data_IF_123313849740
#
_entry.id   IF_123313849740
#
_cell.length_a   1.000
_cell.length_b   1.000
_cell.length_c   1.000
_cell.angle_alpha   90.00
_cell.angle_beta   90.00
_cell.angle_gamma   90.00
#
_symmetry.space_group_name_H-M   'P 1'
#
loop_
_entity.id
_entity.type
_entity.pdbx_description
1 polymer ?
#
# COMPACT_ATOMS: atom_id res chain seq x y z
N UNK A 1 -0.29 27.49 18.13
CA UNK A 1 -0.02 25.68 17.97
C UNK A 1 -0.02 25.14 16.65
N UNK A 2 1.09 24.93 16.32
CA UNK A 2 1.55 24.50 14.65
C UNK A 2 0.93 23.34 15.02
N UNK A 3 0.53 22.94 13.56
CA UNK A 3 -0.24 22.13 13.36
C UNK A 3 1.02 20.93 12.17
N UNK A 4 1.23 20.06 11.96
CA UNK A 4 2.55 19.00 11.56
C UNK A 4 1.41 18.74 10.31
N UNK A 5 2.01 19.15 9.18
CA UNK A 5 1.20 18.66 7.98
C UNK A 5 2.04 17.35 7.53
N UNK A 6 1.74 16.57 7.23
CA UNK A 6 1.69 15.57 6.16
C UNK A 6 2.34 15.82 4.93
N UNK A 7 2.89 16.02 3.81
CA UNK A 7 3.44 16.52 2.44
C UNK A 7 3.38 15.49 1.69
N UNK A 8 3.88 14.29 1.94
CA UNK A 8 4.14 13.07 1.16
C UNK A 8 4.63 11.75 2.14
N UNK A 9 3.75 10.78 1.60
CA UNK A 9 4.13 9.61 1.89
C UNK A 9 4.10 8.50 0.66
N UNK A 10 5.05 7.68 0.68
CA UNK A 10 5.25 6.44 -0.61
C UNK A 10 5.15 5.49 -0.23
N UNK A 11 4.25 3.84 -0.68
CA UNK A 11 4.07 3.21 -0.15
C UNK A 11 4.92 2.00 -0.76
N UNK A 12 5.11 0.77 -0.14
CA UNK A 12 6.21 -0.05 -0.20
C UNK A 12 5.89 -1.16 -0.85
N UNK A 13 5.96 -2.14 -1.44
CA UNK A 13 5.63 -3.45 -1.75
C UNK A 13 6.20 -4.58 -1.07
N UNK A 14 5.39 -4.95 -0.04
CA UNK A 14 5.65 -6.45 0.70
C UNK A 14 5.62 -7.46 0.00
N UNK A 15 7.05 -8.37 0.43
CA UNK A 15 7.43 -9.21 0.32
C UNK A 15 6.74 -10.33 1.29
N UNK A 16 5.75 -11.35 0.43
CA UNK A 16 5.18 -12.11 1.38
C UNK A 16 5.73 -13.65 1.55
N UNK A 17 6.34 -14.16 3.27
CA UNK A 17 6.19 -15.54 2.15
C UNK A 17 4.77 -15.97 2.59
N UNK A 18 5.19 -17.49 1.71
CA UNK A 18 3.77 -18.48 1.33
C UNK A 18 2.64 -18.33 3.00
N UNK A 19 1.76 -18.14 2.45
CA UNK A 19 0.69 -18.12 3.38
C UNK A 19 0.45 -17.32 4.92
N UNK A 20 1.46 -16.38 4.93
CA UNK A 20 1.92 -15.17 5.58
C UNK A 20 1.40 -13.75 5.07
N UNK A 21 0.68 -13.66 3.74
CA UNK A 21 -0.10 -12.71 3.80
C UNK A 21 -1.31 -12.23 4.33
N UNK A 22 -1.04 -11.14 4.98
CA UNK A 22 -2.05 -10.60 6.42
C UNK A 22 -3.36 -9.86 5.20
N UNK A 23 -3.16 -9.05 3.99
CA UNK A 23 -3.91 -8.24 3.38
C UNK A 23 -5.23 -9.10 3.00
N UNK A 24 -4.89 -10.18 2.69
CA UNK A 24 -5.48 -11.70 2.14
C UNK A 24 -6.10 -12.38 3.17
N UNK A 25 -7.76 -12.74 3.25
CA UNK A 25 -8.05 -13.40 3.45
C UNK A 25 -7.88 -14.89 3.09
N UNK A 26 -7.57 -15.85 3.52
CA UNK A 26 -7.77 -17.44 2.96
C UNK A 26 -8.98 -17.93 3.06
N UNK A 27 -10.00 -18.41 2.76
CA UNK A 27 -11.22 -18.98 3.23
C UNK A 27 -10.96 -20.39 2.27
N UNK A 28 -11.03 -21.76 2.80
CA UNK A 28 -11.27 -22.83 2.45
C UNK A 28 -12.43 -23.37 2.56
N UNK A 29 -13.48 -23.27 1.70
CA UNK A 29 -14.37 -24.57 2.00
C UNK A 29 -14.39 -25.49 1.09
N UNK A 30 -14.92 -26.80 1.74
CA UNK A 30 -14.61 -28.19 1.66
C UNK A 30 -16.10 -28.15 0.86
N UNK A 31 -15.86 -28.62 -1.09
CA UNK A 31 -16.98 -28.68 -1.38
C UNK A 31 -18.03 -29.83 -1.16
N UNK A 32 -19.47 -29.36 -0.56
CA UNK A 32 -20.46 -30.22 -0.27
C UNK A 32 -20.77 -30.77 -1.42
N UNK A 33 -20.84 -32.51 -0.92
CA UNK A 33 -21.40 -33.68 -1.83
C UNK A 33 -20.84 -34.55 -3.32
N UNK A 34 -19.36 -34.37 -2.87
CA UNK A 34 -18.33 -35.61 -3.75
C UNK A 34 -17.46 -35.96 -3.10
N UNK A 35 -17.47 -37.05 -3.07
CA UNK A 35 -16.21 -38.08 -2.34
C UNK A 35 -14.50 -37.54 -2.87
N UNK A 36 -14.49 -36.69 -3.98
CA UNK A 36 -13.55 -36.20 -4.82
C UNK A 36 -13.31 -34.60 -5.08
N UNK A 37 -13.74 -34.10 -4.40
CA UNK A 37 -13.96 -32.64 -4.91
C UNK A 37 -12.88 -32.02 -4.08
N UNK A 38 -11.81 -31.55 -5.00
CA UNK A 38 -10.98 -30.58 -4.22
C UNK A 38 -11.24 -29.57 -3.94
N UNK A 39 -10.78 -29.26 -2.64
CA UNK A 39 -10.89 -27.87 -1.45
C UNK A 39 -11.12 -26.37 -2.47
N UNK A 40 -11.24 -25.62 -2.87
CA UNK A 40 -11.95 -24.63 -3.47
C UNK A 40 -11.14 -23.74 -1.88
N UNK A 41 -10.16 -22.67 -2.54
CA UNK A 41 -9.55 -21.77 -1.83
C UNK A 41 -10.27 -19.94 -2.66
N UNK A 42 -10.84 -19.37 -1.15
CA UNK A 42 -11.35 -18.16 -1.94
C UNK A 42 -10.55 -17.25 -1.00
N UNK A 43 -10.05 -16.49 -1.60
CA UNK A 43 -8.95 -15.35 -1.41
C UNK A 43 -10.12 -13.92 -1.57
N UNK A 44 -10.29 -13.37 -0.44
CA UNK A 44 -10.70 -11.84 -0.76
C UNK A 44 -9.78 -11.27 0.42
N UNK A 45 -9.54 -9.27 -0.27
CA UNK A 45 -8.81 -8.52 0.13
C UNK A 45 -9.44 -7.88 1.60
N UNK A 46 -8.57 -8.10 2.48
CA UNK A 46 -9.44 -8.02 3.94
C UNK A 46 -8.74 -6.39 4.80
N UNK A 47 -9.05 -5.61 4.83
CA UNK A 47 -8.58 -4.39 5.73
C UNK A 47 -7.55 -4.97 6.91
N UNK A 48 -6.09 -4.60 6.24
CA UNK A 48 -5.30 -4.67 7.51
C UNK A 48 -4.77 -3.65 7.58
N UNK A 49 -3.69 -3.49 8.67
CA UNK A 49 -2.97 -2.90 8.84
C UNK A 49 -1.50 -2.45 7.90
N UNK A 50 -1.09 -3.40 6.93
CA UNK A 50 -0.14 -3.55 6.14
C UNK A 50 -0.96 -2.79 5.20
N UNK A 51 -2.40 -2.31 4.53
CA UNK A 51 -2.64 -1.99 3.61
C UNK A 51 -2.23 -0.60 3.81
N UNK A 52 -1.36 0.13 4.72
CA UNK A 52 -0.90 1.52 5.00
C UNK A 52 0.54 1.66 3.95
N UNK A 53 0.72 0.24 3.73
CA UNK A 53 1.94 0.20 2.93
C UNK A 53 1.74 0.48 1.26
N UNK A 54 0.25 0.05 0.68
CA UNK A 54 -0.30 0.17 -0.25
C UNK A 54 -0.80 1.52 -0.44
N UNK A 55 -0.03 2.77 -0.44
CA UNK A 55 -0.37 3.93 -0.08
C UNK A 55 -0.68 4.55 -1.65
N UNK A 56 -1.95 5.11 -2.27
CA UNK A 56 -2.26 5.57 -3.37
C UNK A 56 -0.98 5.95 -3.99
N UNK A 57 -0.54 6.01 -5.53
CA UNK A 57 0.44 7.33 -6.07
C UNK A 57 0.47 8.51 -5.83
N UNK A 58 1.08 8.94 -5.57
CA UNK A 58 1.21 10.64 -5.25
C UNK A 58 0.34 10.85 -6.96
N UNK A 59 -0.65 12.32 -7.02
CA UNK A 59 -1.01 12.10 -8.13
C UNK A 59 0.24 13.12 -8.68
N UNK A 60 0.55 12.94 -9.95
CA UNK A 60 1.28 13.36 -10.65
C UNK A 60 1.14 15.19 -11.18
N UNK A 61 0.05 15.81 -10.35
CA UNK A 61 -0.39 16.69 -10.75
C UNK A 61 1.00 17.61 -9.80
N UNK A 62 1.27 18.86 -11.24
CA UNK A 62 2.18 19.58 -11.02
C UNK A 62 2.78 20.64 -10.11
N UNK A 63 1.56 20.58 -9.08
CA UNK A 63 1.53 21.52 -8.28
C UNK A 63 2.14 20.93 -6.65
N UNK A 64 3.56 21.24 -6.51
CA UNK A 64 4.32 21.42 -5.23
C UNK A 64 5.43 20.52 -4.80
N UNK A 65 6.01 19.64 -5.84
CA UNK A 65 7.61 19.45 -5.79
C UNK A 65 8.42 20.56 -5.20
N UNK A 66 7.96 21.52 -4.04
CA UNK A 66 9.31 22.94 -4.06
C UNK A 66 10.51 21.94 -4.38
N UNK A 67 11.09 22.09 -5.72
CA UNK A 67 12.23 21.58 -5.74
C UNK A 67 13.51 22.27 -4.60
N UNK A 68 13.26 21.62 -3.62
CA UNK A 68 14.10 21.98 -1.85
C UNK A 68 15.65 23.09 -2.67
N UNK A 69 15.83 21.62 -3.80
CA UNK A 69 17.73 22.01 -4.07
C UNK A 69 17.61 23.54 -5.09
N UNK A 70 16.62 23.64 -6.31
CA UNK A 70 16.92 24.14 -7.01
C UNK A 70 16.04 25.80 -6.75
N UNK A 71 15.57 25.75 -5.39
CA UNK A 71 14.83 27.05 -4.82
C UNK A 71 16.15 27.10 -3.64
N UNK A 72 16.73 26.45 -3.09
CA UNK A 72 17.98 26.45 -2.36
C UNK A 72 18.92 27.31 -3.07
N UNK A 73 19.52 26.67 -4.26
CA UNK A 73 20.29 27.85 -5.11
C UNK A 73 20.18 28.85 -5.32
N UNK A 74 19.00 28.93 -5.93
CA UNK A 74 18.62 30.91 -5.84
C UNK A 74 18.63 31.42 -5.32
N UNK A 75 18.59 30.75 -3.88
CA UNK A 75 18.55 31.86 -2.68
C UNK A 75 19.50 31.77 -2.07
N UNK A 76 20.99 30.95 -2.42
CA UNK A 76 22.04 31.12 -2.42
C UNK A 76 23.25 32.30 -3.34
N UNK A 77 22.38 32.08 -4.59
CA UNK A 77 22.92 33.16 -5.88
C UNK A 77 22.17 34.69 -5.29
N UNK A 78 21.52 35.08 -4.50
CA UNK A 78 21.16 36.13 -4.71
C UNK A 78 21.47 37.04 -3.20
#
# INVERSE_FOLDING_TARGET
MMMIILYCAIGTEIEWFLGKNLTQKISKKNAEGSENAQPITNIEDYGSFFDFFNLPDVPKDDYGIMNYKEDTEALLMS
#
